data_IF_952993616223
#
_entry.id   IF_952993616223
#
_cell.length_a   1.000
_cell.length_b   1.000
_cell.length_c   1.000
_cell.angle_alpha   90.00
_cell.angle_beta   90.00
_cell.angle_gamma   90.00
#
_symmetry.space_group_name_H-M   'P 1'
#
loop_
_entity.id
_entity.type
_entity.pdbx_description
1 polymer ?
#
# COMPACT_ATOMS: atom_id res chain seq x y z
N UNK A 1 -12.08 -18.67 0.14
CA UNK A 1 -11.00 -17.82 0.50
C UNK A 1 -10.62 -17.84 1.81
N UNK A 2 -9.28 -17.24 2.45
CA UNK A 2 -9.06 -17.63 3.90
C UNK A 2 -9.12 -16.21 4.32
N UNK A 3 -9.91 -15.39 5.11
CA UNK A 3 -9.55 -14.19 5.84
C UNK A 3 -8.73 -14.12 6.11
N UNK A 4 -8.22 -12.75 6.39
CA UNK A 4 -6.39 -12.54 6.92
C UNK A 4 -6.34 -13.36 8.29
N UNK A 5 -5.65 -13.91 9.18
CA UNK A 5 -5.88 -14.33 9.88
C UNK A 5 -6.63 -16.03 10.38
N UNK A 6 -7.51 -16.57 9.18
CA UNK A 6 -7.80 -17.72 9.99
C UNK A 6 -7.31 -18.63 9.02
N UNK A 7 -7.13 -19.93 9.58
CA UNK A 7 -6.45 -21.17 8.98
C UNK A 7 -7.90 -21.79 7.88
N UNK A 8 -8.90 -21.46 8.62
CA UNK A 8 -9.90 -22.62 7.52
C UNK A 8 -10.00 -21.38 6.45
N UNK A 9 -10.77 -22.47 5.21
CA UNK A 9 -11.09 -21.65 4.05
C UNK A 9 -12.62 -20.99 4.10
N UNK A 10 -13.22 -20.01 4.62
CA UNK A 10 -14.69 -19.72 4.29
C UNK A 10 -15.25 -19.52 2.57
N UNK A 11 -16.81 -19.84 2.81
CA UNK A 11 -17.25 -18.81 1.59
C UNK A 11 -17.09 -17.80 1.50
N UNK A 12 -17.06 -17.07 -0.06
CA UNK A 12 -16.52 -15.85 0.01
C UNK A 12 -17.45 -15.48 -1.56
N UNK A 13 -17.85 -14.73 -1.96
CA UNK A 13 -18.64 -13.83 -2.44
C UNK A 13 -19.12 -12.79 -3.47
N UNK A 14 -18.28 -12.46 -4.03
CA UNK A 14 -18.81 -10.77 -4.93
C UNK A 14 -19.43 -11.27 -6.37
N UNK A 15 -20.18 -10.03 -6.35
CA UNK A 15 -20.65 -9.73 -7.68
C UNK A 15 -20.78 -8.43 -7.97
N UNK A 16 -20.38 -8.03 -8.80
CA UNK A 16 -19.83 -6.94 -9.91
C UNK A 16 -19.83 -6.84 -11.54
N UNK A 17 -19.93 -5.71 -12.03
CA UNK A 17 -19.84 -5.50 -13.38
C UNK A 17 -18.54 -5.11 -13.76
N UNK A 18 -17.62 -6.22 -14.59
CA UNK A 18 -16.53 -5.57 -15.40
C UNK A 18 -16.03 -4.61 -15.29
N UNK A 19 -15.12 -3.65 -15.12
CA UNK A 19 -15.24 -1.97 -15.42
C UNK A 19 -13.50 -2.18 -16.34
N UNK A 20 -13.82 -2.21 -17.97
CA UNK A 20 -12.77 -2.24 -18.68
C UNK A 20 -12.03 -0.97 -18.65
N UNK A 21 -12.70 0.51 -18.20
CA UNK A 21 -12.24 1.64 -18.52
C UNK A 21 -10.68 1.47 -18.03
N UNK A 22 -10.13 1.65 -17.00
CA UNK A 22 -8.90 1.40 -16.28
C UNK A 22 -7.47 0.30 -16.98
N UNK A 23 -8.31 -0.52 -17.75
CA UNK A 23 -7.36 -1.48 -18.76
C UNK A 23 -6.36 -0.76 -19.59
N UNK A 24 -6.62 0.10 -20.46
CA UNK A 24 -5.47 0.85 -21.04
C UNK A 24 -4.33 1.87 -19.91
N UNK A 25 -4.73 1.91 -18.84
CA UNK A 25 -4.08 2.60 -17.92
C UNK A 25 -3.14 1.15 -17.33
N UNK A 26 -3.36 0.21 -16.86
CA UNK A 26 -3.09 -0.45 -16.62
C UNK A 26 -2.16 -1.78 -17.51
N UNK A 27 -2.41 -1.28 -18.96
CA UNK A 27 -1.65 -1.85 -20.10
C UNK A 27 -0.31 -0.72 -20.25
N UNK A 28 -0.41 0.15 -20.44
CA UNK A 28 0.41 1.31 -20.31
C UNK A 28 1.70 1.06 -18.95
N UNK A 29 0.88 0.93 -17.85
CA UNK A 29 1.97 0.77 -17.27
C UNK A 29 2.62 -0.72 -17.03
N UNK A 30 2.60 -1.80 -17.64
CA UNK A 30 2.54 -2.86 -17.79
C UNK A 30 3.83 -3.35 -19.05
N UNK A 31 3.72 -2.36 -19.75
CA UNK A 31 4.76 -1.80 -20.92
C UNK A 31 6.19 -1.41 -20.22
N UNK A 32 6.00 -0.74 -19.16
CA UNK A 32 7.07 -0.08 -18.59
C UNK A 32 7.97 -0.71 -17.27
N UNK A 33 6.46 -1.63 -16.62
CA UNK A 33 7.01 -2.30 -15.51
C UNK A 33 8.30 -3.17 -15.27
N UNK A 34 8.57 -4.18 -16.70
CA UNK A 34 9.69 -4.61 -16.29
C UNK A 34 10.63 -3.71 -16.40
N UNK A 35 11.29 -2.69 -17.53
CA UNK A 35 12.42 -1.74 -17.84
C UNK A 35 12.68 -1.55 -16.13
N UNK A 36 11.57 -0.78 -15.84
CA UNK A 36 11.42 0.36 -14.27
C UNK A 36 12.35 -1.02 -13.31
N UNK A 37 12.09 -2.48 -13.20
CA UNK A 37 12.61 -3.34 -12.40
C UNK A 37 14.14 -3.49 -12.22
N UNK A 38 14.36 -3.56 -13.91
CA UNK A 38 15.69 -3.56 -14.38
C UNK A 38 16.56 -2.56 -13.98
N UNK A 39 15.79 -1.24 -14.14
CA UNK A 39 16.64 0.20 -13.75
C UNK A 39 16.88 -0.08 -12.53
N UNK A 40 16.07 -0.55 -11.22
CA UNK A 40 15.85 -0.31 -10.28
C UNK A 40 17.08 -1.29 -9.44
N UNK A 41 17.27 -2.74 -10.12
CA UNK A 41 18.12 -3.89 -10.08
C UNK A 41 19.50 -2.93 -10.29
N UNK A 42 19.96 -2.56 -11.84
CA UNK A 42 20.88 -1.93 -11.77
C UNK A 42 21.35 -0.89 -10.66
N UNK A 43 20.29 0.12 -10.37
CA UNK A 43 20.96 1.12 -9.12
C UNK A 43 21.36 0.42 -7.92
N UNK A 44 20.57 -0.71 -7.67
CA UNK A 44 21.44 -1.82 -6.39
C UNK A 44 22.80 -2.39 -6.44
N UNK A 45 23.37 -2.16 -8.09
CA UNK A 45 24.42 -3.10 -8.34
C UNK A 45 24.03 -3.96 -8.60
N UNK A 46 23.53 -4.69 -9.41
CA UNK A 46 22.84 -5.98 -9.78
C UNK A 46 23.57 -5.90 -11.22
N UNK A 47 24.87 -7.06 -12.00
CA UNK A 47 23.94 -7.19 -13.42
C UNK A 47 23.59 -8.06 -13.77
N UNK A 48 23.15 -9.29 -13.11
CA UNK A 48 21.60 -10.08 -13.68
C UNK A 48 21.39 -10.17 -12.48
N UNK A 49 19.97 -10.65 -13.10
CA UNK A 49 19.06 -10.85 -11.99
C UNK A 49 17.64 -11.44 -12.97
N UNK A 50 16.57 -11.99 -12.58
CA UNK A 50 16.06 -12.50 -12.50
C UNK A 50 14.64 -12.21 -12.62
N UNK A 51 13.71 -11.75 -13.40
CA UNK A 51 12.32 -11.28 -13.04
C UNK A 51 11.52 -12.56 -13.67
N UNK A 52 10.11 -12.89 -13.36
CA UNK A 52 8.80 -13.56 -13.50
C UNK A 52 9.24 -12.94 -15.29
N UNK A 53 8.32 -14.47 -15.58
CA UNK A 53 7.67 -14.26 -17.16
C UNK A 53 6.93 -13.29 -17.65
N UNK A 54 5.71 -13.24 -16.14
CA UNK A 54 4.85 -12.19 -16.30
C UNK A 54 4.65 -12.02 -15.05
N UNK A 55 4.21 -10.28 -14.74
CA UNK A 55 3.40 -10.24 -13.48
C UNK A 55 2.23 -10.66 -13.20
N UNK A 56 1.11 -10.56 -11.70
CA UNK A 56 -0.17 -10.86 -12.26
C UNK A 56 -0.99 -10.13 -13.08
N UNK A 57 -2.17 -11.04 -13.32
CA UNK A 57 -3.29 -9.65 -14.72
C UNK A 57 -4.25 -9.42 -13.58
N UNK A 58 -4.36 -8.06 -13.85
CA UNK A 58 -4.98 -7.31 -13.17
C UNK A 58 -6.44 -6.83 -13.96
N UNK A 59 -7.49 -7.21 -12.82
CA UNK A 59 -8.63 -7.05 -13.19
C UNK A 59 -9.56 -5.63 -12.70
N UNK A 60 -10.26 -5.16 -13.19
CA UNK A 60 -11.33 -3.80 -12.16
C UNK A 60 -12.87 -4.75 -12.38
N UNK A 61 -13.21 -4.50 -10.57
CA UNK A 61 -14.79 -5.06 -11.07
C UNK A 61 -15.40 -3.81 -10.56
N UNK A 62 -16.62 -2.86 -10.46
CA UNK A 62 -17.52 -2.61 -9.48
C UNK A 62 -18.45 -3.11 -9.28
N UNK A 63 -18.08 -3.58 -7.63
CA UNK A 63 -19.12 -4.57 -7.15
C UNK A 63 -20.43 -3.86 -6.55
N UNK A 64 -21.52 -4.88 -7.03
CA UNK A 64 -22.99 -4.40 -6.07
C UNK A 64 -23.25 -5.49 -5.13
N UNK A 65 -22.89 -6.58 -4.92
CA UNK A 65 -22.59 -7.51 -3.62
C UNK A 65 -21.62 -7.93 -3.21
N UNK A 66 -20.95 -8.20 -1.85
CA UNK A 66 -20.23 -8.97 -1.18
C UNK A 66 -21.04 -9.96 -0.02
N UNK A 67 -20.72 -11.09 -0.29
CA UNK A 67 -20.77 -12.35 0.67
C UNK A 67 -20.20 -12.85 1.56
N UNK A 68 -20.34 -13.68 2.80
CA UNK A 68 -19.33 -14.42 3.40
C UNK A 68 -17.80 -14.03 4.05
N UNK A 69 -17.17 -14.47 3.53
CA UNK A 69 -15.91 -13.55 4.05
C UNK A 69 -15.28 -12.28 3.39
N UNK A 70 -15.93 -12.13 2.56
CA UNK A 70 -15.89 -10.63 2.28
C UNK A 70 -16.81 -9.63 2.46
N UNK A 71 -17.81 -10.07 3.23
CA UNK A 71 -18.21 -9.18 3.67
C UNK A 71 -18.78 -8.61 5.10
N UNK A 72 -17.16 -9.39 5.56
CA UNK A 72 -16.71 -8.98 7.35
C UNK A 72 -16.28 -6.96 7.17
N UNK A 73 -16.23 -7.27 8.84
CA UNK A 73 -16.21 -5.54 9.11
C UNK A 73 -14.72 -4.96 8.45
N UNK A 74 -14.01 -5.73 8.14
CA UNK A 74 -12.69 -5.37 6.79
C UNK A 74 -12.96 -5.58 5.91
N UNK A 75 -13.78 -4.90 4.64
CA UNK A 75 -13.83 -5.29 3.57
C UNK A 75 -12.54 -5.22 2.60
N UNK A 76 -12.02 -5.92 1.88
CA UNK A 76 -11.28 -5.79 0.66
C UNK A 76 -11.81 -5.02 0.06
N UNK A 77 -10.34 -4.47 -0.70
CA UNK A 77 -10.46 -3.62 -2.10
C UNK A 77 -9.70 -4.75 -3.05
N UNK A 78 -9.71 -5.31 -2.91
CA UNK A 78 -8.92 -6.72 -3.79
C UNK A 78 -9.12 -8.02 -3.45
N UNK A 79 -8.64 -8.95 -4.02
CA UNK A 79 -8.17 -10.57 -4.31
C UNK A 79 -7.79 -10.65 -5.10
N UNK A 80 -6.61 -11.96 -4.96
CA UNK A 80 -5.73 -12.20 -5.31
C UNK A 80 -6.28 -13.68 -5.29
N UNK A 81 -5.73 -14.25 -6.44
CA UNK A 81 -6.00 -16.41 -6.98
C UNK A 81 -5.22 -16.55 -7.70
N UNK A 82 -4.50 -17.96 -7.68
CA UNK A 82 -3.62 -18.11 -8.16
C UNK A 82 -4.43 -19.33 -9.13
N UNK A 83 -3.85 -19.48 -10.67
CA UNK A 83 -4.26 -20.59 -11.04
C UNK A 83 -4.16 -21.99 -11.01
N UNK A 84 -2.75 -22.70 -9.95
CA UNK A 84 -2.12 -23.51 -9.22
C UNK A 84 -1.93 -23.38 -7.68
N UNK A 85 -1.12 -24.15 -7.21
CA UNK A 85 -0.57 -24.63 -5.88
C UNK A 85 -0.66 -23.32 -4.94
N UNK A 86 -1.13 -23.69 -4.04
CA UNK A 86 -1.54 -22.86 -2.84
C UNK A 86 -0.22 -22.05 -2.20
N UNK A 87 0.39 -22.49 -2.44
CA UNK A 87 1.76 -22.66 -1.72
C UNK A 87 2.85 -20.76 -1.43
N UNK A 88 2.85 -20.43 -2.24
CA UNK A 88 3.19 -18.96 -2.30
C UNK A 88 2.97 -17.91 -2.94
N UNK A 89 3.18 -16.59 -2.17
CA UNK A 89 3.25 -14.95 -2.58
C UNK A 89 3.26 -15.25 -3.82
N UNK A 90 4.30 -15.73 -4.75
CA UNK A 90 4.84 -15.70 -5.81
C UNK A 90 4.27 -16.75 -6.68
N UNK A 91 3.25 -17.71 -6.12
CA UNK A 91 2.03 -17.86 -7.33
C UNK A 91 1.05 -17.60 -7.42
N UNK A 92 0.72 -15.96 -6.99
CA UNK A 92 0.02 -15.49 -7.78
C UNK A 92 -0.39 -14.52 -9.28
N UNK A 93 -1.75 -15.37 -9.75
CA UNK A 93 -1.76 -14.74 -11.50
C UNK A 93 -2.64 -14.07 -11.62
N UNK A 94 -3.43 -14.02 -10.54
CA UNK A 94 -4.90 -12.82 -11.33
C UNK A 94 -4.69 -11.90 -10.00
N UNK A 95 -5.04 -10.68 -9.77
CA UNK A 95 -5.82 -9.97 -9.00
C UNK A 95 -7.20 -9.41 -9.61
N UNK A 96 -8.07 -9.41 -8.60
CA UNK A 96 -9.10 -8.62 -8.63
C UNK A 96 -9.30 -7.19 -7.91
N UNK A 97 -9.29 -5.93 -8.47
CA UNK A 97 -9.79 -4.69 -7.61
C UNK A 97 -10.99 -4.55 -7.62
N UNK A 98 -11.25 -3.95 -6.54
CA UNK A 98 -12.86 -3.62 -6.29
C UNK A 98 -12.86 -2.48 -5.89
N UNK A 99 -12.88 -1.95 -7.86
CA UNK A 99 -12.52 -0.45 -7.63
C UNK A 99 -13.22 0.88 -7.18
N UNK A 100 -14.75 0.39 -7.23
CA UNK A 100 -15.67 1.72 -6.92
C UNK A 100 -15.76 1.56 -5.07
N UNK A 101 -15.44 0.04 -4.42
CA UNK A 101 -15.09 0.24 -3.25
C UNK A 101 -13.78 1.05 -2.75
N UNK A 102 -12.97 0.92 -3.56
CA UNK A 102 -11.43 1.43 -3.29
C UNK A 102 -11.87 2.87 -3.34
N UNK A 103 -12.46 3.50 -4.39
CA UNK A 103 -12.61 4.92 -4.47
C UNK A 103 -13.38 5.37 -3.14
N UNK A 104 -14.61 4.45 -3.17
CA UNK A 104 -15.43 5.10 -1.99
C UNK A 104 -14.79 5.08 -0.25
N UNK A 105 -13.92 3.85 -0.22
CA UNK A 105 -12.86 4.38 1.09
C UNK A 105 -12.27 5.37 1.15
N UNK A 106 -11.57 5.64 -0.24
CA UNK A 106 -10.80 6.82 -0.25
C UNK A 106 -11.43 7.88 0.32
N UNK A 107 -12.56 7.99 -0.59
CA UNK A 107 -13.12 9.39 0.03
C UNK A 107 -13.72 9.51 1.35
N UNK A 108 -14.34 8.66 1.81
CA UNK A 108 -15.10 8.10 2.89
C UNK A 108 -14.08 8.60 3.98
N UNK A 109 -12.94 8.21 3.87
CA UNK A 109 -11.79 7.86 4.99
C UNK A 109 -10.59 9.13 4.60
N UNK A 110 -9.73 8.57 3.55
CA UNK A 110 -8.02 8.57 3.52
C UNK A 110 -7.99 10.17 3.11
N UNK A 111 -9.15 10.43 2.06
CA UNK A 111 -9.58 12.52 1.88
C UNK A 111 -9.12 13.13 3.01
N UNK A 112 -10.71 12.71 4.02
CA UNK A 112 -10.85 13.41 5.23
C UNK A 112 -9.46 13.11 6.11
N UNK A 113 -9.22 12.31 6.01
CA UNK A 113 -7.34 12.30 6.83
C UNK A 113 -6.82 13.30 6.01
N UNK A 114 -6.40 13.16 5.22
CA UNK A 114 -5.09 14.29 4.49
C UNK A 114 -5.80 15.77 4.71
N UNK A 115 -6.94 15.76 4.63
CA UNK A 115 -7.28 17.35 4.68
C UNK A 115 -7.45 18.09 5.97
N UNK A 116 -7.49 17.18 7.18
CA UNK A 116 -7.42 16.93 8.49
C UNK A 116 -6.11 16.95 8.87
N UNK A 117 -5.20 16.36 8.24
CA UNK A 117 -3.88 16.31 9.13
C UNK A 117 -2.70 16.53 7.99
N UNK A 118 -3.15 16.28 6.59
CA UNK A 118 -1.71 16.82 6.21
C UNK A 118 -1.94 17.95 5.37
N UNK A 119 -0.88 18.94 5.89
CA UNK A 119 -0.57 20.94 5.02
C UNK A 119 -0.39 20.55 3.82
N UNK A 120 -1.70 21.47 3.10
CA UNK A 120 -1.44 21.71 1.45
C UNK A 120 -2.48 20.12 0.75
N UNK A 121 -3.06 19.30 1.93
CA UNK A 121 -4.00 18.71 1.23
C UNK A 121 -5.00 18.92 0.04
N UNK A 122 -4.85 20.12 -0.15
CA UNK A 122 -6.66 20.78 -1.19
C UNK A 122 -6.08 20.18 -2.18
N UNK A 123 -5.29 19.46 -2.92
CA UNK A 123 -5.32 19.18 -4.17
C UNK A 123 -5.48 17.92 -4.43
N UNK A 124 -5.79 17.01 -3.01
CA UNK A 124 -6.42 16.20 -3.14
C UNK A 124 -8.00 16.13 -3.05
N UNK A 125 -8.76 17.21 -2.62
CA UNK A 125 -10.13 17.39 -2.08
C UNK A 125 -10.99 17.93 -3.51
N UNK A 126 -9.97 18.36 -4.78
CA UNK A 126 -10.32 18.68 -5.70
C UNK A 126 -10.53 17.43 -6.91
N UNK A 127 -10.17 16.00 -6.39
CA UNK A 127 -9.70 15.08 -7.17
C UNK A 127 -11.58 14.50 -7.28
N UNK A 128 -11.67 14.21 -8.49
CA UNK A 128 -13.04 13.55 -8.86
C UNK A 128 -12.62 11.48 -8.44
N UNK A 129 -13.90 11.24 -8.52
CA UNK A 129 -13.66 9.54 -8.00
C UNK A 129 -12.89 8.93 -8.79
N UNK A 130 -13.17 8.95 -10.23
CA UNK A 130 -12.23 8.35 -11.30
C UNK A 130 -10.74 9.00 -10.88
N UNK A 131 -10.27 9.81 -11.09
CA UNK A 131 -9.39 10.67 -10.65
C UNK A 131 -8.40 9.73 -9.39
N UNK A 132 -9.46 9.65 -8.20
CA UNK A 132 -8.57 9.11 -7.20
C UNK A 132 -8.39 7.54 -7.53
N UNK A 133 -9.38 6.97 -7.98
CA UNK A 133 -9.76 5.25 -8.52
C UNK A 133 -8.47 5.37 -9.12
N UNK A 134 -8.17 6.11 -10.25
CA UNK A 134 -6.73 6.20 -11.13
C UNK A 134 -5.37 5.87 -10.34
N UNK A 135 -5.36 6.80 -9.54
CA UNK A 135 -4.39 7.13 -8.37
C UNK A 135 -3.87 5.87 -7.53
N UNK A 136 -4.72 5.58 -7.04
CA UNK A 136 -5.03 4.11 -6.09
C UNK A 136 -4.75 2.93 -6.97
N UNK A 137 -4.93 2.81 -8.15
CA UNK A 137 -4.94 1.50 -8.64
C UNK A 137 -3.45 1.77 -9.55
N UNK A 138 -2.58 2.48 -9.79
CA UNK A 138 -1.60 2.54 -10.37
C UNK A 138 -0.69 2.48 -8.57
N UNK A 139 -0.53 3.01 -7.71
CA UNK A 139 -0.05 2.59 -6.54
C UNK A 139 -0.44 1.27 -6.59
N UNK A 140 -1.67 0.47 -6.55
CA UNK A 140 -1.37 -0.76 -6.72
C UNK A 140 -0.80 -1.75 -7.55
N UNK A 141 -1.08 -1.26 -8.36
CA UNK A 141 0.15 -2.31 -9.51
C UNK A 141 1.21 -2.36 -9.22
N UNK A 142 1.69 -0.97 -8.77
CA UNK A 142 3.68 -0.96 -8.62
C UNK A 142 3.57 -1.41 -7.24
N UNK A 143 2.69 -1.32 -6.62
CA UNK A 143 2.66 -2.65 -5.41
C UNK A 143 2.98 -4.29 -5.42
N UNK A 144 1.85 -4.44 -5.99
CA UNK A 144 2.09 -5.50 -6.71
C UNK A 144 2.95 -5.92 -7.79
N UNK A 145 3.50 -5.60 -8.54
CA UNK A 145 5.11 -5.75 -8.94
C UNK A 145 6.10 -6.20 -7.99
N UNK A 146 6.19 -5.08 -6.62
CA UNK A 146 6.92 -4.89 -6.07
C UNK A 146 7.24 -5.93 -5.26
N UNK A 147 6.59 -6.72 -4.91
CA UNK A 147 6.74 -7.87 -4.48
C UNK A 147 7.07 -9.27 -4.95
N UNK A 148 7.42 -9.03 -5.99
CA UNK A 148 8.42 -10.18 -7.51
C UNK A 148 9.62 -9.46 -7.85
N UNK A 149 9.88 -7.93 -7.41
CA UNK A 149 11.64 -7.69 -7.55
C UNK A 149 12.75 -7.64 -6.44
N UNK A 150 13.30 -7.84 -7.31
CA UNK A 150 14.40 -8.42 -6.40
C UNK A 150 14.48 -9.83 -6.57
N UNK A 151 16.07 -10.13 -5.62
CA UNK A 151 16.45 -11.48 -5.01
C UNK A 151 16.01 -11.01 -3.56
N UNK A 152 15.25 -12.52 -3.25
CA UNK A 152 14.60 -12.31 -1.87
C UNK A 152 15.45 -13.72 -1.69
N UNK A 153 16.42 -13.43 -0.99
CA UNK A 153 17.81 -14.35 0.24
C UNK A 153 16.59 -14.45 1.71
N UNK A 154 15.80 -13.39 1.62
CA UNK A 154 15.70 -13.47 3.26
C UNK A 154 14.67 -14.29 3.80
N UNK A 155 13.94 -14.70 2.78
CA UNK A 155 13.30 -16.20 2.91
C UNK A 155 13.78 -17.31 3.22
N UNK A 156 15.18 -17.39 3.24
CA UNK A 156 15.90 -18.70 3.48
C UNK A 156 16.31 -19.16 4.74
N UNK A 157 15.72 -17.63 5.50
CA UNK A 157 16.08 -16.67 7.26
C UNK A 157 14.98 -16.65 8.10
N UNK A 158 13.75 -16.30 7.29
CA UNK A 158 12.62 -15.77 7.84
C UNK A 158 11.32 -16.18 6.72
N UNK A 159 10.80 -16.80 7.33
CA UNK A 159 9.51 -17.46 6.72
C UNK A 159 8.40 -16.52 6.47
N UNK A 160 7.81 -16.91 5.03
CA UNK A 160 6.31 -16.14 5.13
C UNK A 160 5.29 -16.32 6.10
N UNK A 161 5.64 -17.30 7.35
CA UNK A 161 4.84 -16.72 8.34
C UNK A 161 5.30 -15.96 9.29
N UNK A 162 6.79 -15.16 9.51
CA UNK A 162 7.28 -14.42 10.25
C UNK A 162 6.66 -13.16 9.89
N UNK A 163 6.28 -12.65 10.52
CA UNK A 163 5.69 -11.56 11.22
C UNK A 163 6.55 -10.15 10.84
N UNK A 164 7.51 -9.87 10.96
CA UNK A 164 8.95 -9.25 10.67
C UNK A 164 9.51 -9.09 9.25
N UNK A 165 9.49 -10.40 8.37
CA UNK A 165 9.39 -10.52 7.03
C UNK A 165 8.26 -9.79 6.16
N UNK A 166 6.89 -10.57 6.98
CA UNK A 166 6.17 -10.05 5.69
C UNK A 166 5.95 -8.47 5.91
N UNK A 167 5.93 -7.56 7.20
CA UNK A 167 5.96 -6.29 7.43
C UNK A 167 7.18 -5.67 6.23
N UNK A 168 8.56 -6.36 6.61
CA UNK A 168 9.24 -5.76 5.12
C UNK A 168 9.20 -6.22 3.81
N UNK A 169 8.21 -7.19 3.69
CA UNK A 169 7.93 -7.25 2.11
C UNK A 169 7.32 -6.44 1.74
N UNK A 170 5.70 -5.92 2.38
CA UNK A 170 5.00 -4.80 2.25
C UNK A 170 5.46 -3.70 1.94
N UNK A 171 6.22 -3.16 2.90
CA UNK A 171 7.18 -1.86 3.04
C UNK A 171 7.93 -2.09 1.61
N UNK A 172 8.80 -3.03 1.69
CA UNK A 172 9.44 -3.38 -0.10
C UNK A 172 8.73 -2.44 -1.56
N UNK A 173 7.68 -4.21 -1.09
CA UNK A 173 6.37 -3.38 -2.48
C UNK A 173 5.89 -1.87 -2.62
N UNK A 174 5.42 -0.94 -1.25
CA UNK A 174 4.69 0.36 -1.64
C UNK A 174 6.14 1.04 -1.81
N UNK A 175 7.47 0.95 -1.20
CA UNK A 175 8.25 1.58 -1.28
C UNK A 175 8.91 1.65 -3.17
N UNK A 176 8.66 0.56 -3.59
CA UNK A 176 8.77 -0.32 -5.58
C UNK A 176 7.69 0.80 -6.02
N UNK A 177 6.27 0.97 -5.47
CA UNK A 177 5.85 1.25 -6.13
C UNK A 177 5.91 3.10 -6.15
N UNK A 178 6.24 4.02 -5.12
CA UNK A 178 6.45 5.17 -5.07
C UNK A 178 7.73 5.45 -6.09
N UNK A 179 8.63 4.54 -5.71
CA UNK A 179 9.66 4.49 -7.11
C UNK A 179 9.70 4.58 -8.28
N UNK A 180 8.44 3.67 -8.57
CA UNK A 180 8.12 3.64 -10.15
C UNK A 180 7.34 4.91 -10.61
N UNK A 181 6.47 5.11 -9.60
CA UNK A 181 5.17 6.44 -9.85
C UNK A 181 6.22 7.38 -10.10
N UNK A 182 7.34 8.04 -9.56
CA UNK A 182 7.96 9.00 -10.17
C UNK A 182 8.47 8.89 -11.53
N UNK A 183 8.51 7.99 -12.06
CA UNK A 183 9.52 7.62 -13.83
C UNK A 183 8.43 7.66 -14.59
N UNK A 184 7.07 7.38 -13.83
CA UNK A 184 5.61 7.17 -15.18
C UNK A 184 4.85 8.86 -14.92
N UNK A 185 5.78 9.57 -14.38
CA UNK A 185 5.41 11.03 -14.13
C UNK A 185 5.89 11.83 -15.26
N UNK A 186 4.85 12.32 -16.36
CA UNK A 186 4.81 12.74 -17.79
C UNK A 186 4.89 11.48 -18.94
N UNK A 187 4.72 10.06 -18.07
CA UNK A 187 4.44 8.86 -19.19
C UNK A 187 2.69 8.60 -19.38
N UNK A 188 2.32 8.31 -17.81
CA UNK A 188 1.35 7.85 -17.56
C UNK A 188 0.17 8.74 -16.83
N UNK A 189 0.70 9.36 -16.70
CA UNK A 189 -0.18 11.03 -15.51
C UNK A 189 1.51 12.37 -16.09
N UNK A 190 0.21 13.32 -16.14
CA UNK A 190 0.80 14.78 -16.10
C UNK A 190 2.07 14.90 -14.94
N UNK A 191 3.23 15.34 -15.33
CA UNK A 191 4.72 15.82 -14.43
C UNK A 191 4.74 16.26 -13.25
N UNK A 192 3.52 17.06 -13.47
CA UNK A 192 2.85 18.54 -12.27
C UNK A 192 2.23 17.50 -11.49
N UNK A 193 1.33 16.40 -11.42
CA UNK A 193 0.80 15.97 -10.91
C UNK A 193 1.82 14.82 -10.05
N UNK A 194 2.58 14.59 -10.11
CA UNK A 194 3.47 14.00 -9.00
C UNK A 194 3.44 14.48 -7.47
N UNK A 195 3.43 15.33 -7.16
CA UNK A 195 3.30 16.02 -6.12
C UNK A 195 1.39 15.57 -5.32
N UNK A 196 0.48 15.39 -5.92
CA UNK A 196 -0.75 14.73 -5.93
C UNK A 196 -1.10 13.58 -5.37
N UNK A 197 -0.08 12.82 -6.20
CA UNK A 197 0.63 11.23 -5.93
C UNK A 197 1.75 10.69 -5.00
N UNK A 198 2.08 11.64 -4.45
CA UNK A 198 3.13 11.53 -3.02
C UNK A 198 2.21 11.94 -2.14
N UNK A 199 1.82 13.14 -2.33
CA UNK A 199 0.74 13.17 -1.05
C UNK A 199 -0.76 12.49 -0.74
N UNK A 200 -1.40 11.83 -2.05
CA UNK A 200 -2.00 10.51 -1.87
C UNK A 200 -1.43 9.43 -1.09
N UNK A 201 -0.48 9.17 -1.52
CA UNK A 201 0.63 8.23 -0.95
C UNK A 201 0.65 8.37 0.82
N UNK A 202 0.76 9.38 1.06
CA UNK A 202 0.81 10.07 2.29
C UNK A 202 -0.23 9.61 3.46
N UNK A 203 -1.63 10.11 2.75
CA UNK A 203 -2.70 9.71 2.72
C UNK A 203 -3.24 8.74 3.03
N UNK A 204 -2.51 7.42 2.10
CA UNK A 204 -2.85 6.04 2.08
C UNK A 204 -2.37 5.71 3.34
N UNK A 205 -1.30 6.15 3.97
CA UNK A 205 -0.04 5.48 4.20
C UNK A 205 -0.61 5.60 5.88
N UNK A 206 -0.95 6.51 6.18
CA UNK A 206 -1.86 7.26 7.58
C UNK A 206 -3.12 6.82 7.76
N UNK A 207 -3.69 6.28 7.09
CA UNK A 207 -4.77 5.59 6.60
C UNK A 207 -4.66 4.07 7.42
N UNK A 208 -3.50 3.85 6.33
CA UNK A 208 -3.05 2.29 6.95
C UNK A 208 -2.44 2.03 8.86
N UNK A 209 -1.88 3.28 8.99
CA UNK A 209 -1.43 3.32 10.40
C UNK A 209 -2.95 3.15 11.19
N UNK A 210 -3.61 4.27 11.30
CA UNK A 210 -4.90 4.49 11.46
C UNK A 210 -5.55 2.92 11.63
N UNK A 211 -5.84 1.90 10.82
CA UNK A 211 -6.49 1.19 10.80
C UNK A 211 -6.01 0.32 12.29
N UNK A 212 -6.87 -0.65 13.25
CA UNK A 212 -6.85 -0.84 14.09
C UNK A 212 -6.08 -1.75 14.33
N UNK A 213 -5.62 -2.37 15.16
CA UNK A 213 -4.53 -3.05 15.15
C UNK A 213 -2.96 -2.40 14.59
N UNK A 214 -2.88 -1.19 15.16
CA UNK A 214 -1.60 -1.05 14.59
C UNK A 214 -0.39 -1.60 15.03
N UNK A 215 0.75 -1.78 13.59
CA UNK A 215 1.57 -2.91 14.17
C UNK A 215 1.22 -4.05 13.75
N UNK A 216 -0.19 -4.80 14.23
CA UNK A 216 -0.35 -6.09 14.37
C UNK A 216 -0.77 -6.83 12.43
N UNK A 217 -0.88 -5.55 12.20
CA UNK A 217 -0.67 -6.24 10.80
C UNK A 217 0.44 -6.42 9.35
N UNK A 218 0.66 -6.77 8.69
CA UNK A 218 1.51 -6.32 8.33
C UNK A 218 1.65 -4.86 7.18
N UNK A 219 0.36 -4.92 7.09
CA UNK A 219 0.38 -3.29 6.06
C UNK A 219 0.15 -2.61 6.79
N UNK A 220 -0.45 -2.55 8.12
CA UNK A 220 -0.33 -1.34 9.45
C UNK A 220 1.06 -1.66 10.01
N UNK A 221 2.22 -2.15 9.55
CA UNK A 221 3.32 -2.64 10.13
C UNK A 221 4.47 -1.80 9.35
N UNK A 222 4.29 -1.59 7.81
CA UNK A 222 5.17 -1.50 7.07
C UNK A 222 4.58 0.07 6.43
N UNK A 223 2.95 0.70 6.15
CA UNK A 223 2.84 2.08 6.70
C UNK A 223 3.54 2.64 7.89
N UNK A 224 3.53 2.54 9.45
CA UNK A 224 3.98 2.65 10.25
C UNK A 224 5.75 2.68 10.06
N UNK A 225 6.77 1.94 9.43
CA UNK A 225 7.93 1.81 9.62
C UNK A 225 8.08 2.81 8.12
N UNK A 226 7.43 2.99 7.05
CA UNK A 226 7.73 3.76 6.31
C UNK A 226 7.61 5.20 6.75
N UNK A 227 6.59 5.27 7.54
CA UNK A 227 6.54 7.29 8.31
C UNK A 227 7.58 6.94 9.06
N UNK A 228 8.08 6.12 10.24
CA UNK A 228 9.04 6.78 11.13
C UNK A 228 10.15 6.91 10.35
N UNK A 229 10.57 6.24 9.14
CA UNK A 229 12.21 6.43 7.91
C UNK A 229 11.59 7.51 7.40
N UNK A 230 10.28 7.92 6.68
CA UNK A 230 10.29 9.39 6.68
C UNK A 230 10.44 10.45 7.14
N UNK A 231 10.22 10.29 8.18
CA UNK A 231 9.68 11.30 9.83
C UNK A 231 11.64 11.73 9.58
N UNK A 232 12.68 10.39 10.33
CA UNK A 232 13.74 10.74 10.62
C UNK A 232 14.14 11.41 9.35
N UNK A 233 13.90 11.20 8.50
CA UNK A 233 14.78 11.97 6.97
C UNK A 233 14.39 13.09 6.91
N UNK A 234 13.36 13.53 7.52
CA UNK A 234 12.65 15.03 7.53
C UNK A 234 11.68 15.20 6.14
N UNK A 235 11.43 14.22 5.62
CA UNK A 235 10.48 14.05 4.65
C UNK A 235 9.10 14.42 4.95
N UNK A 236 8.97 13.70 6.19
CA UNK A 236 7.69 14.23 6.96
C UNK A 236 7.74 14.95 8.05
N UNK A 237 7.32 15.80 8.49
CA UNK A 237 7.25 16.38 9.97
C UNK A 237 6.43 17.16 10.63
N UNK A 238 5.64 16.86 11.54
CA UNK A 238 5.10 17.66 12.57
C UNK A 238 4.59 18.90 11.97
N UNK A 239 3.83 19.71 12.34
CA UNK A 239 3.91 20.94 11.75
C UNK A 239 3.56 21.76 13.93
N UNK A 240 4.13 22.69 14.13
CA UNK A 240 4.25 23.02 15.59
C UNK A 240 3.01 23.33 16.03
N UNK A 241 2.07 24.05 15.22
CA UNK A 241 0.76 24.82 15.41
C UNK A 241 -0.48 23.56 15.53
N UNK A 242 -0.75 23.23 14.43
CA UNK A 242 -1.70 23.13 13.75
C UNK A 242 -1.87 21.47 13.85
N UNK A 243 -0.92 20.87 14.20
CA UNK A 243 -0.83 19.22 14.16
C UNK A 243 -1.22 18.31 13.42
N UNK A 244 -0.80 19.40 12.22
CA UNK A 244 -0.73 18.52 11.18
C UNK A 244 0.78 18.01 10.77
N UNK A 245 0.74 17.02 9.11
CA UNK A 245 1.67 16.93 8.79
C UNK A 245 2.25 18.05 7.91
N UNK A 246 3.63 18.16 7.84
CA UNK A 246 4.00 18.84 6.82
C UNK A 246 5.09 17.99 5.70
N UNK A 247 4.61 17.44 4.54
CA UNK A 247 5.53 16.77 3.20
C UNK A 247 6.22 17.74 2.28
N UNK A 248 7.37 17.54 2.46
CA UNK A 248 8.71 18.05 2.10
C UNK A 248 8.60 16.78 0.69
N UNK A 249 7.88 17.46 -0.80
CA UNK A 249 7.82 16.44 -1.58
C UNK A 249 9.08 16.22 -2.13
N UNK A 250 10.11 17.46 -2.41
CA UNK A 250 11.26 16.84 -3.04
C UNK A 250 12.50 15.65 -1.91
N UNK A 251 12.17 16.38 -0.47
CA UNK A 251 12.98 15.16 0.20
C UNK A 251 12.31 13.96 0.00
N UNK A 252 11.04 13.94 0.28
CA UNK A 252 10.42 12.68 -0.22
C UNK A 252 10.58 11.51 -1.23
N UNK A 253 10.59 12.38 -2.60
CA UNK A 253 10.97 11.80 -3.67
C UNK A 253 12.42 11.03 -3.66
N UNK A 254 13.62 11.59 -2.70
CA UNK A 254 14.59 11.51 -2.36
C UNK A 254 15.05 10.32 -1.62
N UNK A 255 13.97 10.20 -0.72
CA UNK A 255 13.97 9.37 0.55
C UNK A 255 13.06 8.07 0.25
N UNK A 256 12.03 8.52 -1.39
CA UNK A 256 11.79 7.14 -1.71
C UNK A 256 12.87 6.60 -2.27
N UNK A 257 13.25 7.17 -2.77
CA UNK A 257 14.86 6.45 -4.24
C UNK A 257 15.69 5.47 -3.14
N UNK A 258 15.97 6.38 -2.14
CA UNK A 258 17.63 5.73 -1.07
C UNK A 258 17.23 4.71 -0.70
N UNK A 259 15.56 4.42 -0.15
CA UNK A 259 15.24 3.44 0.87
C UNK A 259 14.83 2.27 0.13
N UNK A 260 13.92 2.51 -0.95
CA UNK A 260 13.87 1.73 -2.08
C UNK A 260 14.92 1.06 -2.47
N UNK A 261 16.22 1.07 -2.63
CA UNK A 261 17.59 0.74 -3.13
C UNK A 261 17.86 -0.18 -1.61
N UNK A 262 18.02 0.39 -0.71
CA UNK A 262 18.10 0.03 0.93
C UNK A 262 17.36 -1.85 1.35
N UNK A 263 15.88 -0.91 0.76
CA UNK A 263 15.24 -2.20 1.23
C UNK A 263 15.45 -3.57 0.35
N UNK A 264 15.67 -3.25 -0.91
CA UNK A 264 16.23 -4.22 -2.13
C UNK A 264 17.63 -5.08 -1.47
N UNK A 265 18.18 -4.34 -1.75
CA UNK A 265 19.40 -4.26 -0.74
C UNK A 265 19.58 -5.70 0.59
N UNK A 266 18.50 -5.09 1.74
CA UNK A 266 18.20 -5.82 2.93
C UNK A 266 18.02 -7.50 2.13
N UNK A 267 16.81 -7.37 1.03
CA UNK A 267 16.13 -8.81 1.04
C UNK A 267 17.45 -10.07 0.23
N UNK A 268 18.36 -9.08 -0.92
CA UNK A 268 19.22 -9.85 -0.90
C UNK A 268 20.25 -10.17 -0.55
N UNK A 269 20.71 -9.34 0.73
CA UNK A 269 22.09 -9.70 1.89
C UNK A 269 21.08 -10.90 2.22
N UNK A 270 19.86 -11.19 2.68
CA UNK A 270 19.45 -12.38 3.50
C UNK A 270 19.98 -12.32 4.78
N UNK A 271 20.08 -11.31 5.68
CA UNK A 271 20.91 -11.28 6.92
C UNK A 271 19.56 -10.94 8.22
N UNK A 272 18.68 -12.02 8.39
CA UNK A 272 17.93 -11.79 9.35
C UNK A 272 18.01 -10.97 10.57
N UNK A 273 19.48 -10.75 11.27
CA UNK A 273 19.44 -10.34 12.08
C UNK A 273 19.74 -8.69 12.42
N UNK A 274 19.83 -8.13 10.61
CA UNK A 274 19.91 -6.78 10.13
C UNK A 274 18.19 -6.74 10.21
N UNK A 275 17.56 -7.28 9.21
CA UNK A 275 16.57 -7.10 9.13
C UNK A 275 15.37 -6.98 10.35
N UNK A 276 16.02 -7.70 11.10
CA UNK A 276 14.76 -7.81 12.67
C UNK A 276 15.54 -6.19 13.34
N UNK A 277 16.05 -6.05 13.00
CA UNK A 277 17.30 -4.62 13.51
C UNK A 277 16.45 -3.62 13.37
N UNK A 278 16.35 -3.03 12.10
CA UNK A 278 15.42 -2.57 11.19
C UNK A 278 14.30 -2.58 11.41
N UNK A 279 13.55 -3.40 11.80
CA UNK A 279 12.37 -3.39 12.08
C UNK A 279 12.07 -2.70 13.74
N UNK A 280 12.85 -2.84 14.46
CA UNK A 280 12.50 -2.84 15.84
C UNK A 280 14.07 -1.49 15.66
N UNK A 281 13.91 -1.18 15.10
CA UNK A 281 14.99 0.59 15.06
C UNK A 281 14.02 1.52 15.97
N UNK A 282 12.55 1.50 15.65
CA UNK A 282 11.60 2.87 16.62
C UNK A 282 11.18 2.26 17.60
N UNK A 283 11.84 1.06 18.28
CA UNK A 283 11.21 0.11 19.28
C UNK A 283 10.69 -1.02 18.89
N UNK A 284 11.07 -2.18 19.82
CA UNK A 284 10.02 -3.06 19.36
C UNK A 284 8.82 -2.66 19.04
N UNK A 285 8.24 -3.48 17.93
CA UNK A 285 6.67 -3.24 17.11
C UNK A 285 5.96 -3.95 18.86
N UNK A 286 6.55 -4.23 19.71
CA UNK A 286 6.12 -4.36 21.31
C UNK A 286 4.83 -2.66 21.21
N UNK A 287 3.86 -3.40 22.04
CA UNK A 287 3.20 -2.00 21.93
C UNK A 287 3.12 -1.49 23.70
N UNK A 288 2.48 -0.02 23.87
CA UNK A 288 2.44 0.48 25.28
C UNK A 288 0.98 -0.19 25.55
N UNK A 289 0.85 -0.50 26.89
CA UNK A 289 0.04 -1.51 27.53
C UNK A 289 -1.24 -0.58 27.66
N UNK A 290 -0.95 0.73 27.26
CA UNK A 290 -1.95 1.41 28.03
C UNK A 290 -3.38 2.01 26.87
N UNK A 291 -2.72 2.34 25.01
CA UNK A 291 -2.92 2.82 24.15
C UNK A 291 -3.21 1.43 23.27
N UNK A 292 -2.05 0.24 23.41
CA UNK A 292 -2.04 -0.52 22.25
C UNK A 292 -1.18 0.34 21.12
N UNK A 293 -1.03 1.72 21.02
CA UNK A 293 0.47 1.84 19.93
C UNK A 293 1.75 1.52 20.36
N UNK A 294 2.61 1.19 19.25
CA UNK A 294 4.12 1.10 19.12
C UNK A 294 4.71 1.91 20.34
N UNK A 295 5.72 1.38 20.82
CA UNK A 295 6.35 1.98 21.60
C UNK A 295 7.18 3.35 21.88
N UNK A 296 7.17 5.18 21.88
CA UNK A 296 7.93 5.73 21.38
C UNK A 296 7.22 6.05 20.08
N UNK A 297 5.56 5.77 19.73
CA UNK A 297 4.88 6.46 18.69
C UNK A 297 4.68 8.11 19.45
N UNK A 298 4.81 8.87 18.68
CA UNK A 298 4.93 10.48 18.22
C UNK A 298 3.02 10.71 18.66
N UNK A 299 3.35 11.61 19.18
CA UNK A 299 1.89 12.52 20.29
C UNK A 299 1.28 12.50 18.54
N UNK A 300 1.81 13.53 17.64
CA UNK A 300 1.18 13.97 16.49
C UNK A 300 0.27 12.84 15.71
N UNK A 301 0.79 11.53 15.69
CA UNK A 301 0.41 10.56 14.85
C UNK A 301 -0.05 9.87 16.35
N UNK A 302 -0.57 9.73 17.55
CA UNK A 302 -1.27 9.06 18.62
C UNK A 302 -2.61 10.35 18.59
N UNK A 303 -2.63 11.61 18.33
CA UNK A 303 -3.76 12.35 18.13
C UNK A 303 -4.59 11.63 16.71
N UNK A 304 -3.73 11.74 15.73
CA UNK A 304 -4.58 11.30 14.65
C UNK A 304 -4.71 9.73 14.66
N UNK A 305 -4.43 8.72 15.03
CA UNK A 305 -4.90 7.64 15.32
C UNK A 305 -5.80 7.93 16.27
N UNK A 306 -6.52 8.43 17.22
CA UNK A 306 -7.57 8.56 18.36
C UNK A 306 -8.49 9.09 17.66
N UNK A 307 -8.62 9.78 16.61
CA UNK A 307 -10.03 11.09 15.73
C UNK A 307 -10.66 9.88 15.58
N UNK A 308 -12.13 9.99 16.17
CA UNK A 308 -13.02 9.20 16.57
C UNK A 308 -14.15 9.29 14.93
N UNK A 309 -13.90 11.06 14.82
CA UNK A 309 -14.40 11.67 13.90
C UNK A 309 -14.65 11.51 12.42
N UNK A 310 -13.13 10.70 12.00
CA UNK A 310 -13.25 10.13 10.57
C UNK A 310 -13.19 8.39 10.97
N UNK A 311 -14.59 7.63 10.27
CA UNK A 311 -14.65 6.35 10.25
C UNK A 311 -13.38 5.96 10.23
N UNK A 312 -12.48 4.47 10.84
CA UNK A 312 -12.02 3.55 10.90
C UNK A 312 -12.15 2.07 9.85
N UNK A 313 -13.63 2.13 9.31
CA UNK A 313 -14.26 1.15 8.47
C UNK A 313 -15.08 2.17 7.98
N UNK A 314 -15.67 1.09 6.71
CA UNK A 314 -16.60 1.58 5.63
C UNK A 314 -17.64 0.70 6.04
N UNK A 315 -18.63 0.13 5.99
CA UNK A 315 -20.03 -0.48 5.63
C UNK A 315 -20.21 -0.34 4.26
N UNK A 316 -20.55 -0.87 3.42
CA UNK A 316 -21.02 -0.43 2.10
C UNK A 316 -22.54 -1.27 2.07
N UNK A 317 -23.44 -0.20 2.24
CA UNK A 317 -25.43 -0.27 1.87
C UNK A 317 -25.56 -0.62 0.08
N UNK A 318 -25.20 -1.52 -0.14
CA UNK A 318 -25.19 -1.89 -1.77
C UNK A 318 -26.69 -1.85 -2.15
N UNK A 319 -27.01 -0.13 -2.13
CA UNK A 319 -28.59 -0.18 -3.08
C UNK A 319 -28.26 -0.54 -4.43
N UNK A 320 -29.43 -1.72 -4.75
CA UNK A 320 -29.80 -2.20 -6.16
C UNK A 320 -30.78 -1.24 -7.02
N UNK A 321 -29.95 0.12 -7.77
CA UNK A 321 -31.59 0.81 -8.33
C UNK A 321 -32.08 -0.60 -9.49
N UNK A 322 -32.62 -1.05 -8.91
CA UNK A 322 -33.88 -2.04 -9.73
C UNK A 322 -34.47 -0.63 -10.73
N UNK A 323 -34.01 -0.42 -11.68
CA UNK A 323 -34.91 0.79 -12.74
C UNK A 323 -35.24 -0.83 -13.93
N UNK A 324 -36.66 -0.87 -13.50
CA UNK A 324 -37.22 -1.54 -14.72
C UNK A 324 -37.35 -0.62 -15.44
N UNK A 325 -37.01 -1.38 -16.98
CA UNK A 325 -36.99 -0.96 -18.03
C UNK A 325 -38.33 -1.46 -18.61
#
# INVERSE_FOLDING_TARGET
FAPAGQEETSYAGVAGVANWSYGPMIAEYDKHARGLAEELLKSCGYKVFTLPKSFPEVRCLDVFLLSGALNLTHKPISVFYSGGSKENVSSLSHMTVFINLYAARWKAMTERLASKYITGAGALESLTEDESARLLLLWLRGHDIGHFVGADRLSKSMSEQDRDYMILHELKSDMIALYNLKRLAGVIFPEENLKTVYLAAVAEMLRYIRRGGCVQHPDTGSAYLAYRHMSDMGAIRPEPWEGKFLVDMERFGQVVEEFTVSLVKLFAEGNSTQARGFVNSWGWLGVEEDDGLPRGCPDELRRMIADDSIPHYLDYDFKQIISCA
#
